data_IF_014106906974
#
_entry.id   IF_014106906974
#
_cell.length_a   1.000
_cell.length_b   1.000
_cell.length_c   1.000
_cell.angle_alpha   90.00
_cell.angle_beta   90.00
_cell.angle_gamma   90.00
#
_symmetry.space_group_name_H-M   'P 1'
#
loop_
_entity.id
_entity.type
_entity.pdbx_description
1 polymer ?
#
# COMPACT_ATOMS: atom_id res chain seq x y z
N UNK A 1 -26.19 3.44 2.70
CA UNK A 1 -25.15 3.95 1.70
C UNK A 1 -24.09 4.04 2.45
N UNK A 2 -23.22 2.80 2.20
CA UNK A 2 -21.85 2.92 2.87
C UNK A 2 -20.96 4.16 2.81
N UNK A 3 -20.00 4.05 3.12
CA UNK A 3 -19.13 5.47 3.58
C UNK A 3 -18.44 5.32 2.03
N UNK A 4 -17.86 5.94 1.01
CA UNK A 4 -16.79 5.94 -0.02
C UNK A 4 -15.51 5.73 0.81
N UNK A 5 -15.21 4.59 0.19
CA UNK A 5 -13.72 3.77 0.66
C UNK A 5 -12.75 4.66 0.38
N UNK A 6 -11.99 4.63 1.28
CA UNK A 6 -10.47 5.62 1.30
C UNK A 6 -9.74 4.93 0.17
N UNK A 7 -9.37 5.19 -0.61
CA UNK A 7 -8.27 5.03 -1.43
C UNK A 7 -7.05 4.77 -0.81
N UNK A 8 -6.03 3.11 -1.34
CA UNK A 8 -4.89 3.25 -0.65
C UNK A 8 -3.94 4.28 -0.89
N UNK A 9 -2.81 4.54 -0.03
CA UNK A 9 -1.87 5.66 -0.29
C UNK A 9 -0.41 4.98 -0.36
N UNK A 10 0.54 5.94 -1.08
CA UNK A 10 1.81 5.28 -1.01
C UNK A 10 2.73 4.65 0.54
N UNK A 11 1.78 6.13 1.17
CA UNK A 11 2.29 6.17 3.23
C UNK A 11 1.80 4.59 3.45
N UNK A 12 0.24 4.58 3.25
CA UNK A 12 0.07 3.60 3.88
C UNK A 12 0.34 1.94 3.96
N UNK A 13 0.96 1.90 2.11
CA UNK A 13 1.52 0.78 1.91
C UNK A 13 2.61 0.81 2.44
N UNK A 14 3.72 1.61 2.59
CA UNK A 14 4.63 1.62 3.21
C UNK A 14 4.56 1.16 4.84
N UNK A 15 3.60 1.68 5.35
CA UNK A 15 3.32 1.15 6.85
C UNK A 15 3.08 -0.33 7.12
N UNK A 16 2.42 -0.98 5.86
CA UNK A 16 1.96 -2.43 5.71
C UNK A 16 3.05 -3.40 5.28
N UNK A 17 4.43 -2.56 4.55
CA UNK A 17 5.37 -3.24 3.93
C UNK A 17 6.44 -3.69 5.01
N UNK A 18 6.53 -2.10 6.23
CA UNK A 18 7.34 -2.06 7.60
C UNK A 18 7.09 -3.30 8.07
N UNK A 19 5.24 -3.15 8.42
CA UNK A 19 5.07 -4.73 9.45
C UNK A 19 5.06 -5.66 9.15
N UNK A 20 5.01 -6.21 7.63
CA UNK A 20 5.45 -7.18 6.95
C UNK A 20 7.08 -7.82 7.19
N UNK A 21 8.06 -6.82 7.25
CA UNK A 21 9.27 -6.92 6.74
C UNK A 21 9.73 -7.21 8.45
N UNK A 22 9.02 -6.80 9.44
CA UNK A 22 9.68 -6.99 10.95
C UNK A 22 9.27 -7.95 11.25
N UNK A 23 8.03 -8.87 11.26
CA UNK A 23 7.45 -10.31 11.29
C UNK A 23 8.21 -11.17 10.49
N UNK A 24 8.98 -10.96 9.40
CA UNK A 24 9.56 -11.69 8.00
C UNK A 24 10.88 -11.78 8.61
N UNK A 25 11.24 -11.14 9.10
CA UNK A 25 12.99 -11.05 9.35
C UNK A 25 13.41 -9.91 8.23
N UNK A 26 12.53 -9.12 8.06
CA UNK A 26 13.32 -8.06 6.79
C UNK A 26 12.88 -8.19 5.67
N UNK A 27 11.85 -9.54 5.70
CA UNK A 27 11.91 -10.04 3.96
C UNK A 27 10.61 -9.83 4.16
N UNK A 28 9.74 -9.30 3.21
CA UNK A 28 8.10 -9.15 2.43
C UNK A 28 7.77 -10.20 1.59
N UNK A 29 7.37 -11.20 1.74
CA UNK A 29 6.70 -11.99 0.68
C UNK A 29 6.15 -12.07 -0.25
N UNK A 30 6.43 -12.31 -1.78
CA UNK A 30 5.99 -11.88 -3.18
C UNK A 30 4.32 -11.88 -3.10
N UNK A 31 3.65 -12.94 -2.39
CA UNK A 31 1.97 -12.86 -2.93
C UNK A 31 1.73 -12.55 -1.17
N UNK A 32 2.00 -11.38 -0.72
CA UNK A 32 1.77 -10.92 1.03
C UNK A 32 0.64 -10.22 0.59
N UNK A 33 0.03 -9.50 1.54
CA UNK A 33 -1.40 -8.30 1.21
C UNK A 33 0.12 -7.00 0.95
N UNK A 34 0.83 -7.15 1.12
CA UNK A 34 2.05 -5.83 1.48
C UNK A 34 2.17 -5.61 -0.18
N UNK A 35 2.26 -6.37 -0.83
CA UNK A 35 2.88 -6.70 -2.83
C UNK A 35 1.51 -5.70 -2.74
N UNK A 36 0.33 -5.88 -2.21
CA UNK A 36 -0.97 -5.75 -3.22
C UNK A 36 -1.28 -4.61 -2.78
N UNK A 37 -0.75 -4.14 -1.42
CA UNK A 37 -1.01 -2.76 -0.80
C UNK A 37 -0.37 -1.70 -1.53
N UNK A 38 0.83 -2.11 -2.23
CA UNK A 38 1.90 -1.02 -2.84
C UNK A 38 1.83 -1.33 -4.23
N UNK A 39 1.46 -2.26 -4.65
CA UNK A 39 0.44 -1.91 -6.09
C UNK A 39 -0.26 -0.89 -6.17
N UNK A 40 -1.52 -1.43 -5.36
CA UNK A 40 -2.69 -0.21 -4.93
C UNK A 40 -2.25 1.25 -4.65
N UNK A 41 -0.74 1.41 -4.00
CA UNK A 41 -0.77 2.73 -3.91
C UNK A 41 -0.12 3.17 -5.39
N UNK A 42 0.76 2.55 -5.53
CA UNK A 42 1.37 3.12 -6.74
C UNK A 42 -0.08 3.61 -8.14
N UNK A 43 -0.71 2.41 -8.45
CA UNK A 43 -1.70 2.53 -9.30
C UNK A 43 -3.02 3.65 -8.77
N UNK A 44 -3.20 3.87 -7.79
CA UNK A 44 -3.87 5.40 -7.03
C UNK A 44 -3.53 6.25 -7.49
N UNK A 45 -1.72 6.69 -7.15
CA UNK A 45 -1.54 7.54 -7.85
C UNK A 45 -1.04 7.59 -9.19
N UNK A 46 -1.17 6.72 -9.91
CA UNK A 46 -0.72 7.09 -11.44
C UNK A 46 -2.11 7.39 -11.85
N UNK A 47 -3.66 6.78 -11.36
CA UNK A 47 -4.74 7.32 -12.25
C UNK A 47 -5.49 8.17 -11.34
N UNK A 48 -4.28 8.93 -10.38
CA UNK A 48 -4.60 10.21 -9.86
C UNK A 48 -5.98 10.49 -8.61
N UNK A 49 -6.39 8.89 -7.62
CA UNK A 49 -7.02 9.15 -6.99
C UNK A 49 -6.39 9.10 -5.78
N UNK A 50 -4.98 9.13 -5.34
CA UNK A 50 -4.20 10.18 -4.17
C UNK A 50 -3.17 10.67 -4.98
N UNK A 51 -2.91 12.01 -4.36
CA UNK A 51 -1.49 12.53 -4.47
C UNK A 51 -0.72 11.85 -4.88
N UNK A 52 0.66 11.94 -5.53
CA UNK A 52 2.05 11.45 -5.56
C UNK A 52 2.77 11.56 -4.62
N UNK A 53 3.59 11.12 -3.77
CA UNK A 53 4.52 11.58 -2.93
C UNK A 53 5.38 12.09 -3.39
N UNK A 54 6.03 13.52 -4.03
CA UNK A 54 7.49 13.60 -4.37
C UNK A 54 8.38 13.33 -3.98
#
# INVERSE_FOLDING_TARGET
MSKPAKPMTPEAARRIQSGVAKVNGGVVPKDSFSTRATSAGDKNVNTGKVPGKK
#
